data_IF_523895203194
#
_entry.id   IF_523895203194
#
_cell.length_a   1.000
_cell.length_b   1.000
_cell.length_c   1.000
_cell.angle_alpha   90.00
_cell.angle_beta   90.00
_cell.angle_gamma   90.00
#
_symmetry.space_group_name_H-M   'P 1'
#
loop_
_entity.id
_entity.type
_entity.pdbx_description
1 polymer ?
#
# COMPACT_ATOMS: atom_id res chain seq x y z
N UNK A 1 15.83 8.02 11.35
CA UNK A 1 15.64 8.86 10.17
C UNK A 1 15.37 10.49 10.03
N UNK A 2 14.96 11.38 9.93
CA UNK A 2 15.56 12.79 9.84
C UNK A 2 14.41 13.34 9.65
N UNK A 3 14.10 14.39 9.55
CA UNK A 3 12.73 14.82 9.26
C UNK A 3 12.29 15.05 7.74
N UNK A 4 13.39 15.82 7.05
CA UNK A 4 13.34 15.77 5.70
C UNK A 4 13.26 14.41 4.92
N UNK A 5 13.46 13.27 5.57
CA UNK A 5 13.46 12.61 5.31
C UNK A 5 12.31 11.95 5.52
N UNK A 6 11.66 11.79 6.26
CA UNK A 6 10.04 11.78 6.54
C UNK A 6 8.82 12.36 5.64
N UNK A 7 9.52 13.82 5.47
CA UNK A 7 8.86 14.27 4.14
C UNK A 7 8.85 13.68 2.95
N UNK A 8 9.85 13.24 2.55
CA UNK A 8 10.40 12.84 1.39
C UNK A 8 9.85 11.44 1.36
N UNK A 9 9.48 10.98 2.49
CA UNK A 9 8.68 9.05 2.14
C UNK A 9 7.54 9.84 1.85
N UNK A 10 6.85 10.47 2.57
CA UNK A 10 4.95 11.32 2.84
C UNK A 10 4.83 11.36 1.13
N UNK A 11 5.76 12.28 0.89
CA UNK A 11 6.00 13.19 -0.86
C UNK A 11 6.07 11.68 -1.81
N UNK A 12 6.78 10.34 -1.64
CA UNK A 12 6.63 9.80 -2.37
C UNK A 12 5.51 8.83 -2.34
N UNK A 13 4.94 8.45 -1.38
CA UNK A 13 3.62 8.37 -1.12
C UNK A 13 2.28 8.57 -1.35
N UNK A 14 2.60 10.03 -1.64
CA UNK A 14 1.46 10.99 -1.90
C UNK A 14 1.46 10.66 -3.60
N UNK A 15 2.92 10.35 -4.50
CA UNK A 15 3.21 9.97 -5.97
C UNK A 15 2.27 8.73 -5.83
N UNK A 16 2.01 7.51 -5.45
CA UNK A 16 1.64 6.19 -5.59
C UNK A 16 0.31 6.54 -5.38
N UNK A 17 -0.35 7.82 -4.79
CA UNK A 17 -1.57 7.68 -4.12
C UNK A 17 -2.55 8.73 -4.96
N UNK A 18 -1.86 9.47 -6.37
CA UNK A 18 -1.77 9.81 -7.07
C UNK A 18 -1.64 10.04 -8.47
N UNK A 19 -0.68 8.45 -8.72
CA UNK A 19 -0.15 7.84 -10.13
C UNK A 19 -1.19 7.94 -10.62
N UNK A 20 -1.19 8.64 -12.14
CA UNK A 20 -2.16 8.56 -13.24
C UNK A 20 -1.86 7.24 -14.56
N UNK A 21 -2.36 6.49 -14.70
CA UNK A 21 -2.22 5.31 -15.44
C UNK A 21 -3.44 4.87 -16.08
N UNK A 22 -3.20 4.22 -17.45
CA UNK A 22 -4.07 3.69 -17.98
C UNK A 22 -3.96 2.50 -18.23
N UNK A 23 -5.11 1.31 -18.16
CA UNK A 23 -4.68 -0.06 -18.05
C UNK A 23 -5.63 -0.38 -19.33
N UNK A 24 -4.96 -1.64 -19.71
CA UNK A 24 -5.73 -2.83 -21.14
C UNK A 24 -6.20 -3.87 -20.46
N UNK A 25 -7.40 -4.22 -21.00
CA UNK A 25 -7.41 -5.89 -20.79
C UNK A 25 -6.50 -6.91 -20.41
N UNK A 26 -5.34 -6.83 -20.97
CA UNK A 26 -4.32 -7.73 -20.92
C UNK A 26 -3.81 -7.30 -19.08
N UNK A 27 -3.80 -6.39 -18.61
CA UNK A 27 -3.47 -6.26 -17.28
C UNK A 27 -5.23 -6.39 -16.25
N UNK A 28 -6.02 -7.22 -16.84
CA UNK A 28 -7.26 -7.94 -15.58
C UNK A 28 -6.32 -9.23 -15.79
N UNK A 29 -6.95 -9.82 -14.63
CA UNK A 29 -6.21 -10.95 -14.16
C UNK A 29 -7.66 -11.65 -12.94
N UNK A 30 -7.66 -12.39 -13.43
CA UNK A 30 -8.93 -13.16 -12.33
C UNK A 30 -8.74 -14.84 -12.32
N UNK A 31 -7.43 -15.65 -11.87
CA UNK A 31 -7.40 -17.21 -12.20
C UNK A 31 -6.02 -17.04 -11.76
N UNK A 32 -5.60 -18.60 -11.98
CA UNK A 32 -4.49 -18.66 -12.42
C UNK A 32 -3.29 -18.33 -13.12
N UNK A 33 -2.36 -17.70 -13.08
CA UNK A 33 -1.13 -17.28 -14.01
C UNK A 33 -0.03 -18.05 -14.00
N UNK A 34 0.56 -17.69 -15.10
CA UNK A 34 1.52 -18.47 -16.09
C UNK A 34 2.86 -19.42 -15.03
N UNK A 35 2.53 -18.93 -13.22
CA UNK A 35 3.07 -19.74 -12.66
C UNK A 35 2.42 -20.23 -11.30
N UNK A 36 1.33 -20.91 -11.87
CA UNK A 36 0.71 -21.28 -10.79
C UNK A 36 0.36 -20.42 -9.47
N UNK A 37 0.01 -19.23 -9.65
CA UNK A 37 -0.42 -18.01 -8.67
C UNK A 37 -2.01 -17.58 -8.74
N UNK A 38 -2.91 -17.87 -7.95
CA UNK A 38 -4.25 -16.96 -8.51
C UNK A 38 -3.75 -15.82 -7.81
N UNK A 39 -4.65 -14.75 -9.02
CA UNK A 39 -4.20 -13.84 -9.15
C UNK A 39 -5.62 -13.00 -9.38
N UNK A 40 -6.13 -11.86 -8.25
CA UNK A 40 -7.29 -10.93 -8.49
C UNK A 40 -7.32 -9.61 -8.78
N UNK A 41 -7.25 -8.98 -10.01
CA UNK A 41 -6.76 -7.74 -9.87
C UNK A 41 -8.37 -6.40 -9.35
N UNK A 42 -7.94 -5.74 -8.47
CA UNK A 42 -8.78 -4.78 -8.32
C UNK A 42 -9.00 -4.04 -9.47
N UNK A 43 -9.90 -4.55 -10.71
CA UNK A 43 -10.46 -3.77 -11.71
C UNK A 43 -11.52 -3.95 -11.17
N UNK A 44 -12.75 -3.04 -12.21
CA UNK A 44 -14.31 -3.18 -11.71
C UNK A 44 -15.20 -4.24 -11.67
N UNK A 45 -14.47 -5.12 -12.78
CA UNK A 45 -14.96 -6.35 -12.96
C UNK A 45 -14.61 -7.22 -11.33
N UNK A 46 -13.98 -6.97 -10.80
CA UNK A 46 -13.48 -7.50 -8.90
C UNK A 46 -14.79 -7.81 -8.03
N UNK A 47 -15.69 -9.07 -7.89
CA UNK A 47 -16.11 -8.67 -6.69
C UNK A 47 -15.90 -10.02 -5.76
N UNK A 48 -15.09 -9.54 -4.93
CA UNK A 48 -14.68 -10.32 -3.87
C UNK A 48 -15.48 -10.70 -2.65
N UNK A 49 -15.85 -12.18 -1.98
CA UNK A 49 -16.45 -12.42 -0.72
C UNK A 49 -16.39 -11.68 0.38
N UNK A 50 -14.84 -11.62 0.57
CA UNK A 50 -14.72 -10.32 1.50
C UNK A 50 -14.91 -8.85 1.62
N UNK A 51 -13.59 -8.36 0.33
CA UNK A 51 -14.18 -7.15 -0.14
C UNK A 51 -14.67 -7.02 -1.46
N UNK A 52 -15.04 -6.48 -1.44
CA UNK A 52 -15.53 -5.46 -3.04
C UNK A 52 -14.67 -4.19 -3.21
N UNK A 53 -13.71 -4.85 -3.91
CA UNK A 53 -12.56 -3.47 -4.15
C UNK A 53 -12.07 -3.62 -5.52
N UNK A 54 -12.75 -3.59 -6.14
CA UNK A 54 -13.11 -3.49 -8.07
C UNK A 54 -13.02 -2.08 -8.17
N UNK A 55 -12.08 -0.96 -8.38
CA UNK A 55 -11.79 -0.03 -8.66
C UNK A 55 -11.46 0.56 -10.42
N UNK A 56 -10.72 0.28 -10.88
CA UNK A 56 -9.82 0.63 -12.04
C UNK A 56 -10.23 -0.10 -13.16
N UNK A 57 -10.39 0.41 -14.06
CA UNK A 57 -10.87 0.28 -15.56
C UNK A 57 -9.74 0.59 -16.79
N UNK A 58 -9.99 -1.23 -17.52
CA UNK A 58 -9.30 -0.60 -18.95
C UNK A 58 -10.11 0.64 -19.88
N UNK A 59 -8.57 0.64 -20.90
CA UNK A 59 -9.31 1.69 -21.39
C UNK A 59 -9.80 3.59 -21.30
N UNK A 60 -9.17 3.44 -19.92
CA UNK A 60 -9.67 4.91 -19.11
C UNK A 60 -8.34 5.11 -18.33
N UNK A 61 -8.28 6.39 -17.55
CA UNK A 61 -7.70 6.79 -16.82
C UNK A 61 -7.88 6.40 -15.58
N UNK A 62 -6.95 5.61 -14.72
CA UNK A 62 -6.85 5.35 -13.43
C UNK A 62 -6.05 6.16 -12.52
N UNK A 63 -6.28 6.25 -11.09
CA UNK A 63 -5.56 7.54 -10.46
C UNK A 63 -5.46 6.54 -9.33
N UNK A 64 -4.26 6.29 -8.88
CA UNK A 64 -3.71 5.76 -7.87
C UNK A 64 -2.91 4.13 -8.27
N UNK A 65 -2.03 3.92 -7.33
CA UNK A 65 -1.23 2.35 -7.42
C UNK A 65 -2.14 1.17 -7.31
N UNK A 66 -2.21 0.28 -7.80
CA UNK A 66 -3.53 -0.40 -7.43
C UNK A 66 -2.74 -1.62 -6.13
N UNK A 67 -3.76 -1.85 -5.13
CA UNK A 67 -2.95 -3.06 -4.35
C UNK A 67 -2.42 -3.97 -5.06
N UNK A 68 -1.43 -4.63 -4.62
CA UNK A 68 -0.68 -5.75 -5.21
C UNK A 68 0.12 -6.67 -3.90
N UNK A 69 -1.02 -7.81 -3.81
CA UNK A 69 -0.38 -8.44 -2.26
C UNK A 69 1.14 -9.15 -2.75
N UNK A 70 1.75 -9.08 -1.74
CA UNK A 70 3.18 -9.09 -1.95
C UNK A 70 4.51 -8.38 -2.83
N UNK A 71 3.90 -7.50 -3.25
CA UNK A 71 4.52 -6.34 -4.14
C UNK A 71 5.04 -5.07 -3.65
N UNK A 72 6.21 -4.85 -4.28
CA UNK A 72 6.70 -3.46 -3.60
C UNK A 72 7.26 -2.72 -5.12
N UNK A 73 6.54 -2.73 -6.06
CA UNK A 73 6.78 -1.84 -7.05
C UNK A 73 6.90 -0.51 -7.58
N UNK A 74 8.42 -0.46 -7.92
CA UNK A 74 8.44 1.50 -8.39
C UNK A 74 7.51 2.05 -8.82
N UNK A 75 7.59 3.00 -9.22
CA UNK A 75 6.99 3.44 -10.05
C UNK A 75 7.19 3.23 -11.24
N UNK A 76 8.68 3.44 -12.27
CA UNK A 76 8.72 3.05 -12.88
C UNK A 76 8.53 1.65 -13.44
N UNK A 77 8.74 0.40 -12.53
CA UNK A 77 8.56 -0.81 -12.55
C UNK A 77 6.88 -1.14 -13.21
N UNK A 78 6.38 -0.78 -12.28
CA UNK A 78 4.74 -0.44 -12.15
C UNK A 78 4.47 -0.21 -13.48
N UNK A 79 4.49 1.53 -14.53
CA UNK A 79 4.47 1.72 -15.44
C UNK A 79 4.74 0.77 -16.86
N UNK A 80 6.38 0.12 -16.63
CA UNK A 80 6.84 -0.65 -17.40
C UNK A 80 6.17 -1.64 -17.15
N UNK A 81 5.67 -2.40 -16.21
CA UNK A 81 4.80 -3.66 -16.15
C UNK A 81 3.52 -3.35 -16.85
N UNK A 82 2.79 -2.35 -16.69
CA UNK A 82 1.48 -1.71 -17.42
C UNK A 82 1.82 -2.04 -18.92
N UNK A 83 2.58 -1.48 -19.78
CA UNK A 83 2.99 -1.19 -21.04
C UNK A 83 2.90 -2.79 -21.53
N UNK A 84 3.64 -3.68 -20.55
CA UNK A 84 4.71 -4.74 -21.17
C UNK A 84 3.29 -5.74 -20.57
N UNK A 85 2.09 -5.85 -20.19
CA UNK A 85 0.52 -6.26 -19.58
C UNK A 85 0.75 -7.16 -18.93
N UNK A 86 1.61 -6.71 -17.73
CA UNK A 86 1.39 -7.49 -16.73
C UNK A 86 0.22 -6.96 -15.52
N UNK A 87 -0.39 -7.67 -14.66
CA UNK A 87 -1.67 -7.45 -14.23
C UNK A 87 -1.40 -6.53 -13.27
N UNK A 88 -2.34 -5.59 -12.98
CA UNK A 88 -2.31 -4.38 -12.61
C UNK A 88 -2.82 -4.78 -10.72
N UNK A 89 -2.04 -4.68 -10.09
CA UNK A 89 -2.53 -5.54 -8.58
C UNK A 89 -3.08 -7.19 -8.55
N UNK A 90 -2.73 -7.52 -7.75
CA UNK A 90 -3.62 -8.53 -6.76
C UNK A 90 -4.40 -8.55 -5.27
N UNK A 91 -5.75 -9.00 -5.33
CA UNK A 91 -6.18 -8.79 -4.14
C UNK A 91 -6.93 -9.55 -3.66
N UNK A 92 -5.97 -11.27 -3.28
CA UNK A 92 -6.39 -12.33 -2.79
C UNK A 92 -6.93 -12.67 -1.76
N UNK A 93 -7.67 -13.21 -2.24
CA UNK A 93 -9.27 -13.70 -0.39
C UNK A 93 -8.34 -14.82 0.49
N UNK A 94 -7.19 -15.48 -0.11
CA UNK A 94 -6.32 -16.16 0.88
C UNK A 94 -5.21 -15.09 1.01
N UNK A 95 -4.80 -14.99 1.98
CA UNK A 95 -3.90 -14.15 2.59
C UNK A 95 -2.30 -14.97 2.82
N UNK A 96 -2.84 -16.20 2.80
CA UNK A 96 -1.80 -17.05 3.31
C UNK A 96 -0.77 -17.20 1.56
N UNK A 97 -1.18 -17.29 0.50
CA UNK A 97 -1.10 -16.94 -0.47
C UNK A 97 0.59 -16.45 -0.84
N UNK A 98 1.46 -16.42 -1.11
CA UNK A 98 2.19 -15.44 -2.24
C UNK A 98 2.27 -14.80 -2.97
N UNK A 99 2.68 -13.44 -2.94
CA UNK A 99 1.95 -12.54 -4.57
C UNK A 99 2.65 -12.72 -5.38
N UNK A 100 2.09 -12.60 -6.85
CA UNK A 100 2.90 -12.82 -8.51
C UNK A 100 4.19 -12.00 -8.35
N UNK A 101 5.06 -12.80 -9.15
CA UNK A 101 5.86 -12.03 -9.90
C UNK A 101 5.33 -11.50 -11.45
N UNK A 102 4.45 -11.86 -11.64
CA UNK A 102 3.43 -11.15 -12.83
C UNK A 102 2.43 -10.19 -12.53
N UNK A 103 2.23 -9.29 -11.40
CA UNK A 103 1.77 -8.60 -11.00
C UNK A 103 2.33 -7.19 -10.38
N UNK A 104 1.92 -6.16 -11.22
CA UNK A 104 2.71 -4.85 -10.22
C UNK A 104 1.58 -4.25 -9.37
N UNK A 105 2.51 -3.35 -8.53
CA UNK A 105 1.81 -2.60 -7.47
C UNK A 105 2.89 -2.68 -6.32
N UNK A 106 1.95 -2.49 -5.13
CA UNK A 106 1.97 -2.17 -3.69
C UNK A 106 1.01 -3.01 -2.94
N UNK A 107 1.84 -3.80 -1.74
CA UNK A 107 0.75 -3.98 -0.16
C UNK A 107 1.04 -3.03 0.21
N UNK A 108 0.39 -3.34 1.90
CA UNK A 108 1.08 -1.78 2.44
C UNK A 108 2.74 -1.82 2.88
N UNK A 109 2.94 -2.88 3.19
CA UNK A 109 4.53 -3.32 3.63
C UNK A 109 5.04 -2.93 2.59
N UNK A 110 5.08 -3.10 1.18
CA UNK A 110 5.56 -2.62 -0.02
C UNK A 110 5.68 -1.26 -0.20
N UNK A 111 4.29 -0.32 -0.42
CA UNK A 111 4.14 0.91 -0.09
C UNK A 111 5.50 1.74 0.97
N UNK A 112 5.35 0.89 2.07
CA UNK A 112 6.69 1.40 2.77
C UNK A 112 8.21 1.22 2.71
N UNK A 113 8.17 -0.41 2.19
CA UNK A 113 9.44 -0.14 1.26
C UNK A 113 9.61 0.83 0.59
N UNK A 114 9.02 1.04 -0.19
CA UNK A 114 9.52 1.88 -1.57
C UNK A 114 9.52 2.94 -0.60
N UNK A 115 8.98 3.93 0.07
CA UNK A 115 8.93 5.77 0.62
C UNK A 115 9.91 5.65 1.56
N UNK A 116 10.48 4.33 2.12
CA UNK A 116 11.48 4.25 3.18
C UNK A 116 13.22 4.09 2.52
N UNK A 117 12.45 3.87 0.70
CA UNK A 117 14.09 3.69 0.51
C UNK A 117 14.92 2.04 0.63
N UNK A 118 14.32 1.30 1.29
CA UNK A 118 14.89 0.08 1.77
C UNK A 118 15.15 -0.82 0.91
N UNK A 119 16.71 -1.49 0.96
CA UNK A 119 16.99 -2.22 -0.23
C UNK A 119 16.44 -3.72 -0.49
N UNK A 120 15.24 -3.81 -0.02
CA UNK A 120 14.45 -5.45 -0.14
C UNK A 120 13.57 -4.77 0.62
N UNK A 121 12.32 -5.87 -0.23
CA UNK A 121 10.86 -5.80 0.43
C UNK A 121 10.79 -6.33 2.05
N UNK A 122 9.96 -5.88 2.74
CA UNK A 122 9.61 -6.40 4.23
C UNK A 122 8.28 -6.42 4.40
N UNK A 123 7.99 -7.30 5.54
CA UNK A 123 6.60 -7.43 5.81
C UNK A 123 5.98 -6.64 6.89
N UNK A 124 4.99 -6.66 7.11
CA UNK A 124 4.67 -5.55 8.41
C UNK A 124 5.18 -5.86 9.33
N UNK A 125 4.97 -7.29 9.90
CA UNK A 125 5.36 -8.09 11.04
C UNK A 125 7.17 -7.43 11.22
N UNK A 126 7.66 -7.22 10.03
CA UNK A 126 9.44 -7.05 10.35
C UNK A 126 9.54 -5.70 10.98
N UNK A 127 8.46 -4.85 10.49
CA UNK A 127 8.72 -3.31 11.34
C UNK A 127 9.56 -3.44 12.39
N UNK A 128 8.88 -3.80 13.85
CA UNK A 128 9.48 -3.61 15.12
C UNK A 128 10.84 -3.86 14.96
N UNK A 129 11.31 -4.78 13.84
CA UNK A 129 13.16 -4.79 13.80
C UNK A 129 14.01 -4.17 13.37
N UNK A 130 13.38 -3.30 12.90
CA UNK A 130 14.16 -2.20 12.16
C UNK A 130 13.69 -0.69 12.19
N UNK A 131 12.82 -0.64 13.16
CA UNK A 131 12.80 0.71 13.14
C UNK A 131 11.98 0.53 15.14
N UNK A 132 11.95 2.24 15.23
CA UNK A 132 12.26 2.35 16.97
C UNK A 132 11.02 2.75 17.77
N UNK A 133 10.42 2.09 18.55
CA UNK A 133 9.03 2.30 18.81
C UNK A 133 8.94 3.84 19.47
N UNK A 134 8.16 4.64 19.34
CA UNK A 134 8.30 5.82 19.28
C UNK A 134 6.80 6.18 20.65
N UNK A 135 6.64 7.14 21.15
CA UNK A 135 5.67 7.54 22.04
C UNK A 135 4.57 8.20 20.71
N UNK A 136 3.52 8.02 20.24
CA UNK A 136 2.70 8.89 19.56
C UNK A 136 2.57 10.45 19.91
N UNK A 137 2.92 10.94 20.94
CA UNK A 137 3.20 12.42 21.19
C UNK A 137 4.09 12.90 20.61
N UNK A 138 5.20 12.15 19.93
CA UNK A 138 6.02 12.61 19.72
C UNK A 138 6.68 11.66 17.76
N UNK A 139 5.30 11.70 17.36
CA UNK A 139 5.03 11.33 16.18
C UNK A 139 4.91 12.12 15.42
N UNK A 140 5.80 11.69 14.14
CA UNK A 140 6.09 13.09 12.92
C UNK A 140 5.77 12.14 11.46
N UNK A 141 5.66 12.94 10.68
CA UNK A 141 5.51 12.65 9.25
C UNK A 141 6.17 11.60 8.76
N UNK A 142 6.17 10.67 7.91
CA UNK A 142 7.03 9.57 7.77
C UNK A 142 7.27 8.47 8.74
N UNK A 143 6.52 8.56 9.90
CA UNK A 143 6.62 7.50 10.81
C UNK A 143 5.34 6.78 10.43
N UNK A 144 5.14 5.43 10.26
CA UNK A 144 4.31 4.52 10.80
C UNK A 144 3.72 3.93 11.81
N UNK A 145 2.13 4.09 11.47
CA UNK A 145 1.70 3.23 12.30
C UNK A 145 1.51 1.78 11.81
N UNK A 146 2.01 0.81 13.04
CA UNK A 146 2.39 -0.89 12.42
C UNK A 146 1.69 -1.76 13.29
N UNK A 147 0.89 -3.05 13.33
CA UNK A 147 0.46 -4.55 13.76
C UNK A 147 1.45 -4.97 13.10
N UNK A 148 1.18 -6.95 13.48
CA UNK A 148 1.78 -7.45 12.75
C UNK A 148 1.68 -7.86 11.31
N UNK A 149 0.02 -7.48 10.84
CA UNK A 149 -0.82 -7.63 10.16
C UNK A 149 -0.42 -6.50 8.58
N UNK A 150 -0.47 -5.23 9.14
CA UNK A 150 -0.73 -4.32 8.57
C UNK A 150 -0.02 -3.36 9.31
N UNK A 151 0.41 -1.87 8.38
CA UNK A 151 1.54 -0.78 8.27
C UNK A 151 0.88 -0.15 7.55
N UNK A 152 0.83 1.50 7.73
CA UNK A 152 0.44 2.76 7.67
C UNK A 152 1.23 4.01 7.74
N UNK A 153 1.58 4.66 6.77
CA UNK A 153 2.46 6.02 7.13
C UNK A 153 1.76 6.94 7.54
N UNK A 154 1.88 7.43 8.62
CA UNK A 154 1.69 8.42 9.06
C UNK A 154 1.52 10.45 8.38
N UNK A 155 0.91 10.35 8.03
CA UNK A 155 1.31 11.93 7.05
C UNK A 155 1.05 13.08 8.09
N UNK A 156 -0.12 13.76 8.85
CA UNK A 156 -0.34 14.36 9.55
C UNK A 156 -1.65 14.39 10.35
N UNK A 157 -1.54 14.98 11.85
CA UNK A 157 -2.71 15.57 12.34
C UNK A 157 -3.42 16.16 11.64
N UNK A 158 -5.16 15.89 11.58
CA UNK A 158 -6.02 16.66 10.82
C UNK A 158 -6.63 17.64 11.55
N UNK A 159 -6.67 17.78 12.91
CA UNK A 159 -7.26 18.59 14.33
C UNK A 159 -6.14 18.71 14.95
N UNK A 160 -6.66 20.42 15.80
CA UNK A 160 -5.41 21.14 16.60
C UNK A 160 -5.64 19.95 18.03
N UNK A 161 -6.32 19.33 18.31
CA UNK A 161 -6.87 18.18 19.63
C UNK A 161 -5.69 16.99 18.80
N UNK A 162 -5.43 16.78 18.02
CA UNK A 162 -4.55 15.83 17.59
C UNK A 162 -5.34 14.39 17.68
N UNK A 163 -6.83 14.08 17.39
CA UNK A 163 -7.45 12.49 17.96
C UNK A 163 -7.86 12.81 16.21
N UNK A 164 -7.57 13.48 15.69
CA UNK A 164 -7.85 12.37 14.25
C UNK A 164 -6.34 12.47 13.19
N UNK A 165 -5.88 11.44 12.72
CA UNK A 165 -4.88 11.37 11.63
C UNK A 165 -5.45 10.96 10.38
N UNK A 166 -4.43 11.84 9.60
CA UNK A 166 -4.11 11.27 8.11
C UNK A 166 -3.45 10.08 7.72
N UNK A 167 -3.38 9.48 7.28
CA UNK A 167 -2.42 8.27 6.53
C UNK A 167 -2.75 7.66 5.51
N UNK A 168 -1.32 7.40 4.78
CA UNK A 168 -1.69 6.86 3.72
C UNK A 168 -1.31 5.47 3.27
N UNK A 169 -1.85 4.51 2.63
CA UNK A 169 -1.32 3.20 2.95
C UNK A 169 -2.05 2.28 1.60
N UNK A 170 -1.75 1.58 1.42
CA UNK A 170 -2.49 0.41 0.28
C UNK A 170 -3.11 -0.92 1.38
N UNK A 171 -4.30 -1.12 0.97
CA UNK A 171 -5.03 -1.98 1.34
C UNK A 171 -6.21 -3.04 0.86
N UNK A 172 -6.13 -3.99 1.34
CA UNK A 172 -6.98 -5.07 0.21
C UNK A 172 -8.52 -4.36 0.00
N UNK A 173 -8.67 -4.41 1.19
CA UNK A 173 -10.08 -3.28 1.20
C UNK A 173 -10.50 -2.04 0.38
N UNK A 174 -9.31 -1.67 -0.33
CA UNK A 174 -9.69 -0.27 -0.78
C UNK A 174 -9.14 -0.53 -2.64
N UNK A 175 -7.88 -2.28 -2.43
CA UNK A 175 -7.53 -2.03 -3.77
C UNK A 175 -6.91 -1.01 -4.52
N UNK A 176 -6.12 -0.11 -3.55
CA UNK A 176 -5.27 0.90 -4.32
C UNK A 176 -4.29 1.30 -2.95
N UNK A 177 -3.63 2.24 -3.23
CA UNK A 177 -2.89 3.66 -2.51
C UNK A 177 -3.80 4.11 -2.61
N UNK A 178 -4.02 5.01 -1.35
CA UNK A 178 -4.84 5.97 -1.05
C UNK A 178 -4.62 6.98 -0.11
N UNK A 179 -5.18 7.96 0.28
CA UNK A 179 -5.26 8.76 1.83
C UNK A 179 -6.87 8.57 2.46
N UNK A 180 -6.32 7.70 3.44
CA UNK A 180 -7.14 7.92 4.68
C UNK A 180 -7.26 8.47 5.98
N UNK A 181 -8.19 8.80 6.57
CA UNK A 181 -8.32 9.09 7.90
C UNK A 181 -9.00 8.37 8.88
N UNK A 182 -8.36 8.54 10.13
CA UNK A 182 -8.77 7.69 11.52
C UNK A 182 -8.68 8.53 12.47
N UNK A 183 -9.92 8.00 13.68
CA UNK A 183 -9.72 8.59 15.11
C UNK A 183 -8.36 8.03 15.48
N UNK A 184 -7.60 8.58 16.21
CA UNK A 184 -6.55 7.98 16.75
C UNK A 184 -6.50 6.98 17.42
N UNK A 185 -7.76 7.30 18.57
CA UNK A 185 -7.92 6.05 19.28
C UNK A 185 -7.92 4.67 18.89
N UNK A 186 -8.68 4.68 17.74
CA UNK A 186 -9.80 3.80 17.32
C UNK A 186 -8.28 2.77 16.49
N UNK A 187 -7.40 3.79 15.89
CA UNK A 187 -6.01 2.91 15.66
C UNK A 187 -5.50 1.99 16.78
N UNK A 188 -5.33 3.21 18.29
CA UNK A 188 -5.06 2.34 19.17
C UNK A 188 -5.64 1.75 20.02
N UNK A 189 -6.55 1.27 19.73
CA UNK A 189 -7.86 0.48 20.36
C UNK A 189 -7.02 -0.55 19.45
N UNK A 190 -7.11 -0.59 18.19
CA UNK A 190 -6.46 -1.86 17.28
C UNK A 190 -5.21 -2.22 17.66
N UNK A 191 -4.55 -2.27 18.13
CA UNK A 191 -3.29 -2.27 19.04
C UNK A 191 -1.96 -1.89 18.28
N UNK A 192 -2.44 -0.59 16.97
CA UNK A 192 -1.26 -0.21 15.88
C UNK A 192 -0.42 0.71 17.39
N UNK A 193 1.08 0.86 16.86
CA UNK A 193 1.72 1.48 17.41
C UNK A 193 2.61 2.15 16.52
N UNK A 194 3.52 3.38 17.43
CA UNK A 194 4.22 4.10 16.04
C UNK A 194 4.95 3.95 15.60
N UNK A 195 5.94 3.56 14.72
CA UNK A 195 7.27 3.34 14.78
C UNK A 195 7.86 4.62 13.76
N UNK A 196 9.72 4.26 14.06
CA UNK A 196 9.94 5.18 13.11
C UNK A 196 11.60 4.54 12.69
N UNK A 197 11.72 5.22 11.39
CA UNK A 197 12.60 4.22 10.26
C UNK A 197 14.25 4.33 11.29
N UNK A 198 14.66 3.17 11.52
CA UNK A 198 16.14 3.44 12.00
C UNK A 198 17.29 4.66 11.01
#
# INVERSE_FOLDING_TARGET
MTEEAGKRAIEKALLYSKHEWYASEKNVMHGIDKNGRYVDTPDITWRGEEFDCGWWKPGQLNVGIPYGWGNASSLEEFDLGIVEGKYAGNVPEDTSRYGSHECVGVDCSGLVTVCWELPKKIRARDIPEIADLIDIKDIRQGDVFAISSHVMLFKEFINKDKCKVRIIDSTRSIGKVSQREFLLEDLLCQGYRAYRKR
#
